data_IF_107872287151
#
_entry.id   IF_107872287151
#
_cell.length_a   1.000
_cell.length_b   1.000
_cell.length_c   1.000
_cell.angle_alpha   90.00
_cell.angle_beta   90.00
_cell.angle_gamma   90.00
#
_symmetry.space_group_name_H-M   'P 1'
#
loop_
_entity.id
_entity.type
_entity.pdbx_description
1 polymer ?
#
# COMPACT_ATOMS: atom_id res chain seq x y z
N UNK A 1 3.57 3.85 6.61
CA UNK A 1 5.26 3.16 6.53
C UNK A 1 5.44 2.93 7.68
N UNK A 2 6.93 3.23 7.62
CA UNK A 2 7.67 2.36 9.16
C UNK A 2 8.13 3.15 10.11
N UNK A 3 7.82 4.62 9.70
CA UNK A 3 7.58 5.42 11.37
C UNK A 3 6.55 5.40 12.04
N UNK A 4 4.95 5.17 11.33
CA UNK A 4 3.68 4.37 11.87
C UNK A 4 3.86 3.47 12.27
N UNK A 5 4.82 2.08 11.72
CA UNK A 5 5.24 1.11 12.41
C UNK A 5 5.59 1.15 13.62
N UNK A 6 6.66 1.77 13.88
CA UNK A 6 7.37 1.76 14.82
C UNK A 6 6.54 2.49 16.15
N UNK A 7 5.67 3.43 15.75
CA UNK A 7 5.05 4.07 16.50
C UNK A 7 3.76 3.36 17.81
N UNK A 8 3.50 2.26 16.59
CA UNK A 8 2.58 1.16 16.75
C UNK A 8 3.35 0.34 17.96
N UNK A 9 4.69 -0.18 17.24
CA UNK A 9 5.16 -1.31 18.39
C UNK A 9 5.70 -0.73 19.34
N UNK A 10 6.12 0.38 19.88
CA UNK A 10 6.04 0.93 21.05
C UNK A 10 5.03 1.69 22.40
N UNK A 11 4.18 0.91 21.83
CA UNK A 11 2.33 0.92 22.44
C UNK A 11 2.62 -0.26 23.91
N UNK A 12 2.61 0.20 25.43
CA UNK A 12 2.61 -0.71 26.21
C UNK A 12 1.54 -0.52 26.80
N UNK A 13 0.88 -1.74 27.80
CA UNK A 13 -0.06 -1.53 28.18
C UNK A 13 0.47 -0.94 29.85
N UNK A 14 -0.56 -0.96 30.50
CA UNK A 14 -0.74 0.07 31.88
C UNK A 14 0.47 -0.79 33.19
N UNK A 15 0.92 -2.07 32.59
CA UNK A 15 2.49 -2.72 33.40
C UNK A 15 3.52 -2.27 32.80
N UNK A 16 3.31 -1.84 31.41
CA UNK A 16 4.59 -1.49 30.95
C UNK A 16 5.03 -2.47 29.65
N UNK A 17 4.27 -3.45 29.64
CA UNK A 17 4.78 -4.24 28.85
C UNK A 17 4.25 -4.12 27.52
N UNK A 18 4.92 -4.03 26.42
CA UNK A 18 4.85 -4.19 24.74
C UNK A 18 3.57 -5.07 24.59
N UNK A 19 2.51 -4.52 23.69
CA UNK A 19 1.07 -4.61 23.18
C UNK A 19 1.61 -5.74 22.11
N UNK A 20 2.21 -5.22 21.25
CA UNK A 20 2.87 -6.06 20.07
C UNK A 20 4.25 -6.95 20.66
N UNK A 21 3.95 -8.53 20.59
CA UNK A 21 4.79 -8.83 21.10
C UNK A 21 5.69 -9.74 19.92
N UNK A 22 7.15 -9.74 19.30
CA UNK A 22 7.91 -9.83 18.53
C UNK A 22 7.62 -11.30 18.02
N UNK A 23 6.52 -12.01 17.83
CA UNK A 23 6.24 -13.93 17.81
C UNK A 23 6.38 -13.05 16.10
N UNK A 24 7.36 -13.61 15.34
CA UNK A 24 7.79 -13.88 14.37
C UNK A 24 6.85 -14.87 13.86
N UNK A 25 5.12 -15.58 13.12
CA UNK A 25 4.64 -16.01 12.59
C UNK A 25 5.95 -16.63 11.37
N UNK A 26 6.03 -18.04 11.56
CA UNK A 26 6.55 -19.01 10.06
C UNK A 26 5.80 -18.85 9.01
N UNK A 27 4.81 -18.55 8.91
CA UNK A 27 3.98 -17.92 7.26
C UNK A 27 3.68 -16.96 7.15
N UNK A 28 4.47 -15.79 7.04
CA UNK A 28 4.32 -14.55 6.58
C UNK A 28 3.73 -14.56 4.72
N UNK A 29 2.76 -13.91 4.88
CA UNK A 29 2.53 -13.62 3.37
C UNK A 29 4.05 -12.76 2.61
N UNK A 30 4.37 -13.17 1.44
CA UNK A 30 5.34 -11.95 1.05
C UNK A 30 5.42 -10.30 1.13
N UNK A 31 5.94 -10.26 1.71
CA UNK A 31 5.78 -8.49 2.12
C UNK A 31 5.24 -8.35 3.70
N UNK A 32 4.66 -8.90 4.26
CA UNK A 32 4.87 -8.62 5.28
C UNK A 32 5.61 -8.30 6.62
N UNK A 33 5.39 -7.68 7.33
CA UNK A 33 6.04 -7.13 8.73
C UNK A 33 6.30 -7.78 9.86
N UNK A 34 5.18 -8.24 10.14
CA UNK A 34 4.33 -9.02 10.84
C UNK A 34 2.29 -9.27 11.11
N UNK A 35 2.19 -9.71 11.84
CA UNK A 35 0.31 -9.50 12.05
C UNK A 35 0.01 -8.54 13.32
N UNK A 36 -0.72 -8.43 13.39
CA UNK A 36 -1.15 -7.19 14.29
C UNK A 36 -2.62 -7.55 14.61
N UNK A 37 -3.44 -8.18 15.63
CA UNK A 37 -4.31 -8.24 15.98
C UNK A 37 -4.99 -9.67 15.19
N UNK A 38 -3.54 -10.36 14.91
CA UNK A 38 -4.47 -11.68 14.09
C UNK A 38 -4.42 -11.28 12.10
N UNK A 39 -4.08 -10.15 12.17
CA UNK A 39 -4.00 -9.54 10.49
C UNK A 39 -2.51 -9.24 9.71
N UNK A 40 -2.45 -9.78 9.04
CA UNK A 40 -0.98 -9.56 8.35
C UNK A 40 -0.87 -7.73 8.10
N UNK A 41 0.40 -7.70 8.52
CA UNK A 41 1.02 -5.94 8.33
C UNK A 41 1.68 -5.58 7.01
N UNK A 42 1.45 -4.90 5.91
CA UNK A 42 2.37 -3.99 4.97
C UNK A 42 2.82 -2.69 5.60
N UNK A 43 3.85 -2.48 5.09
CA UNK A 43 3.78 -1.24 4.97
C UNK A 43 4.06 -0.94 3.55
N UNK A 44 3.66 0.69 3.47
CA UNK A 44 3.73 1.47 1.85
C UNK A 44 4.52 2.59 2.81
N UNK A 45 5.94 3.13 1.96
CA UNK A 45 6.49 4.31 2.12
C UNK A 45 5.72 5.67 1.38
N UNK A 46 4.58 5.29 0.54
CA UNK A 46 3.71 6.40 -0.16
C UNK A 46 2.60 6.82 1.08
N UNK A 47 2.13 6.14 2.03
CA UNK A 47 0.98 6.05 3.37
C UNK A 47 1.91 6.98 4.09
N UNK A 48 0.83 8.53 4.30
CA UNK A 48 1.36 9.49 5.31
C UNK A 48 1.81 9.11 6.55
N UNK A 49 2.78 10.29 7.25
CA UNK A 49 3.32 9.57 8.42
C UNK A 49 2.28 10.24 9.96
N UNK A 50 2.81 10.15 10.99
CA UNK A 50 1.58 10.46 11.88
C UNK A 50 1.69 11.86 11.89
N UNK A 51 0.41 12.41 11.69
CA UNK A 51 0.02 14.06 11.64
C UNK A 51 -1.57 13.78 11.83
N UNK A 52 -1.38 15.55 12.04
CA UNK A 52 -3.10 16.00 12.24
C UNK A 52 -3.61 16.02 10.78
N UNK A 53 -4.86 15.66 11.46
CA UNK A 53 -5.57 15.02 9.89
C UNK A 53 -5.20 13.96 8.76
N UNK A 54 -3.83 13.27 8.93
CA UNK A 54 -3.51 12.38 8.15
C UNK A 54 -4.15 11.19 8.35
N UNK A 55 -3.85 9.90 7.07
CA UNK A 55 -4.59 8.96 7.61
C UNK A 55 -3.38 7.84 7.01
N UNK A 56 -2.42 7.55 8.41
CA UNK A 56 -1.41 6.75 7.93
C UNK A 56 -2.07 5.50 8.32
N UNK A 57 -2.67 4.71 8.47
CA UNK A 57 -2.77 3.34 8.34
C UNK A 57 -4.39 3.23 7.59
N UNK A 58 -4.59 2.05 7.10
CA UNK A 58 -5.85 1.61 6.23
C UNK A 58 -5.91 0.32 6.50
N UNK A 59 -7.21 -0.43 6.43
CA UNK A 59 -7.22 -1.26 7.43
C UNK A 59 -8.72 -2.30 6.45
N UNK A 60 -8.73 -3.46 5.87
CA UNK A 60 -9.63 -3.64 4.75
C UNK A 60 -9.46 -4.82 3.53
N UNK A 61 -10.22 -5.38 3.39
CA UNK A 61 -9.95 -6.40 2.15
C UNK A 61 -10.15 -5.63 0.77
N UNK A 62 -8.69 -4.93 0.38
CA UNK A 62 -8.19 -3.91 -0.46
C UNK A 62 -8.45 -5.24 -1.95
N UNK A 63 -8.43 -6.39 -2.19
CA UNK A 63 -8.70 -7.02 -3.34
C UNK A 63 -10.73 -7.01 -3.81
N UNK A 64 -11.47 -6.58 -2.84
CA UNK A 64 -12.78 -5.52 -2.51
C UNK A 64 -12.62 -4.64 -2.66
N UNK A 65 -11.97 -3.72 -2.28
CA UNK A 65 -12.10 -2.60 -2.32
C UNK A 65 -11.90 -1.41 -3.51
N UNK A 66 -10.68 -2.14 -3.95
CA UNK A 66 -10.02 -1.20 -5.52
C UNK A 66 -10.02 -2.47 -6.32
N UNK A 67 -10.21 -1.65 -7.73
CA UNK A 67 -10.01 -2.43 -8.60
C UNK A 67 -9.17 -1.94 -9.41
N UNK A 68 -8.04 -2.48 -10.27
CA UNK A 68 -7.12 -1.65 -11.05
C UNK A 68 -7.73 -2.98 -12.61
N UNK A 69 -7.78 -1.89 -13.65
CA UNK A 69 -8.07 -2.11 -14.79
C UNK A 69 -7.54 -1.86 -15.65
N UNK A 70 -6.43 -3.08 -16.24
CA UNK A 70 -5.93 -2.67 -17.48
C UNK A 70 -6.50 -2.86 -18.93
N UNK A 71 -6.58 -1.47 -19.37
CA UNK A 71 -7.86 -1.58 -20.82
C UNK A 71 -7.33 -1.89 -22.10
N UNK A 72 -6.00 -1.52 -22.20
CA UNK A 72 -4.76 -2.21 -23.32
C UNK A 72 -3.60 -2.80 -22.88
N UNK A 73 -3.22 -3.64 -22.84
CA UNK A 73 -1.86 -4.02 -22.74
C UNK A 73 -0.73 -3.59 -23.14
N UNK A 74 0.75 -3.86 -22.87
CA UNK A 74 1.59 -2.74 -23.49
C UNK A 74 1.71 -3.23 -25.33
N UNK A 75 1.77 -2.20 -25.71
CA UNK A 75 1.46 -2.15 -27.62
C UNK A 75 3.07 -1.63 -28.08
N UNK A 76 3.88 -1.84 -28.20
CA UNK A 76 5.08 -1.25 -29.11
C UNK A 76 4.95 -1.45 -30.68
N UNK A 77 5.13 0.38 -30.91
CA UNK A 77 5.27 0.67 -32.21
C UNK A 77 6.74 0.87 -32.69
N UNK A 78 6.69 0.35 -34.18
CA UNK A 78 8.17 0.45 -34.32
C UNK A 78 7.87 1.87 -35.53
N UNK A 79 8.92 3.15 -35.44
CA UNK A 79 8.99 4.23 -36.06
C UNK A 79 9.85 4.59 -37.00
N UNK A 80 10.36 3.87 -37.97
CA UNK A 80 11.79 4.24 -38.62
C UNK A 80 12.19 5.52 -39.14
N UNK A 81 10.54 6.28 -39.46
CA UNK A 81 10.64 7.55 -40.35
C UNK A 81 10.78 9.01 -39.45
N UNK A 82 10.19 8.80 -38.14
CA UNK A 82 10.27 10.00 -37.16
C UNK A 82 11.43 10.63 -37.02
N UNK A 83 12.30 9.96 -36.99
CA UNK A 83 13.73 9.92 -36.41
C UNK A 83 14.92 9.52 -37.14
N UNK A 84 14.94 9.81 -38.30
CA UNK A 84 16.03 9.39 -39.07
C UNK A 84 17.26 10.39 -39.08
N UNK A 85 18.66 9.45 -38.58
CA UNK A 85 18.87 8.03 -38.35
C UNK A 85 18.06 6.99 -38.12
N UNK A 86 18.10 7.48 -36.58
CA UNK A 86 17.53 6.55 -35.67
C UNK A 86 16.38 5.62 -35.85
N UNK A 87 15.83 4.90 -35.04
CA UNK A 87 14.40 3.85 -35.33
C UNK A 87 14.13 4.28 -33.52
N UNK A 88 12.81 5.04 -33.72
CA UNK A 88 12.01 5.34 -31.96
C UNK A 88 11.06 4.13 -32.09
N UNK A 89 10.89 3.72 -30.69
CA UNK A 89 10.06 2.25 -30.41
C UNK A 89 9.29 3.20 -29.39
N UNK A 90 7.90 3.32 -29.79
CA UNK A 90 7.10 4.10 -29.26
C UNK A 90 5.91 2.71 -28.28
N UNK A 91 5.92 2.68 -26.91
CA UNK A 91 4.98 1.86 -25.97
C UNK A 91 4.02 2.70 -25.74
N UNK A 92 3.12 1.90 -25.80
CA UNK A 92 1.98 2.63 -24.85
C UNK A 92 1.21 1.70 -24.09
N UNK A 93 0.62 1.84 -22.62
CA UNK A 93 -0.22 1.09 -21.91
C UNK A 93 -1.47 2.14 -21.80
N UNK A 94 -2.71 1.60 -21.27
CA UNK A 94 -3.57 2.33 -20.86
C UNK A 94 -3.97 1.17 -19.48
N UNK A 95 -3.97 1.97 -18.57
CA UNK A 95 -4.74 1.16 -17.01
C UNK A 95 -5.39 2.35 -16.23
N UNK A 96 -6.70 1.89 -15.65
CA UNK A 96 -7.28 2.68 -14.52
C UNK A 96 -7.53 2.14 -13.53
N UNK A 97 -8.13 3.01 -12.41
CA UNK A 97 -8.61 2.16 -11.12
C UNK A 97 -9.76 2.95 -10.55
N UNK A 98 -10.00 1.93 -9.51
CA UNK A 98 -11.28 3.10 -8.93
C UNK A 98 -11.68 1.95 -7.97
N UNK A 99 -12.43 2.56 -6.60
CA UNK A 99 -13.21 2.45 -5.50
C UNK A 99 -14.33 1.61 -6.15
N UNK A 100 -14.11 0.13 -5.85
CA UNK A 100 -15.55 -0.57 -6.06
C UNK A 100 -16.82 -0.59 -4.95
N UNK A 101 -16.31 -0.75 -3.65
CA UNK A 101 -16.60 -1.15 -2.30
C UNK A 101 -16.11 -0.01 -1.26
N UNK A 102 -16.36 1.04 -0.66
CA UNK A 102 -16.70 2.06 0.60
C UNK A 102 -16.75 0.93 1.90
N UNK A 103 -17.36 0.36 2.36
CA UNK A 103 -17.46 -0.55 2.83
C UNK A 103 -16.23 -1.50 3.76
N UNK A 104 -15.52 -2.02 2.29
CA UNK A 104 -14.49 -2.86 2.50
C UNK A 104 -13.17 -2.28 3.12
N UNK A 105 -13.30 -0.87 2.83
CA UNK A 105 -11.97 -0.83 3.81
C UNK A 105 -11.73 0.45 4.88
N UNK A 106 -11.43 0.57 5.75
CA UNK A 106 -11.30 1.92 6.30
C UNK A 106 -10.05 2.08 6.64
N UNK A 107 -9.85 3.65 7.14
CA UNK A 107 -8.78 4.66 7.50
C UNK A 107 -8.63 5.29 8.84
N UNK A 108 -7.50 4.97 9.46
CA UNK A 108 -7.57 5.93 10.90
C UNK A 108 -7.04 6.75 10.58
N UNK A 109 -7.93 8.37 10.90
CA UNK A 109 -8.13 9.27 10.84
C UNK A 109 -6.95 10.09 12.54
N UNK A 110 -5.63 10.36 12.15
CA UNK A 110 -5.17 10.96 13.31
C UNK A 110 -6.02 12.08 13.24
N UNK A 111 -6.32 12.35 14.94
CA UNK A 111 -6.55 13.48 15.67
C UNK A 111 -6.07 15.07 14.86
N UNK A 112 -6.50 15.72 15.22
CA UNK A 112 -6.18 17.43 15.51
C UNK A 112 -5.71 16.96 16.78
N UNK A 113 -4.67 17.94 17.22
CA UNK A 113 -4.02 18.26 18.25
C UNK A 113 -4.16 19.58 18.26
#
# INVERSE_FOLDING_TARGET
>A
NDLTLAAIRKFKDGQGNYLWGNTAPSNLMAGAVGTLLGHPVVTDDFMPDLGANAYPVAFGDFNRAYYIVDRKGVSVLRDPAGAFPYVRFLSRTRSGGGIANFEALKFLKCAVS
#
